data_IF_346380606947
#
_entry.id   IF_346380606947
#
_cell.length_a   1.000
_cell.length_b   1.000
_cell.length_c   1.000
_cell.angle_alpha   90.00
_cell.angle_beta   90.00
_cell.angle_gamma   90.00
#
_symmetry.space_group_name_H-M   'P 1'
#
loop_
_entity.id
_entity.type
_entity.pdbx_description
1 polymer ?
#
# COMPACT_ATOMS: atom_id res chain seq x y z
N UNK A 1 13.04 7.23 -15.90
CA UNK A 1 11.58 7.06 -16.13
C UNK A 1 10.92 6.02 -14.85
N UNK A 2 11.29 6.24 -13.94
CA UNK A 2 11.32 5.13 -13.05
C UNK A 2 10.09 5.41 -12.03
N UNK A 3 10.19 6.99 -11.34
CA UNK A 3 8.98 7.82 -11.04
C UNK A 3 7.71 7.70 -11.47
N UNK A 4 7.63 7.09 -12.93
CA UNK A 4 6.03 7.15 -13.44
C UNK A 4 6.03 5.88 -12.77
N UNK A 5 5.96 4.66 -12.81
CA UNK A 5 5.88 3.43 -12.70
C UNK A 5 5.23 3.57 -11.72
N UNK A 6 6.02 3.53 -9.97
CA UNK A 6 5.72 3.78 -9.00
C UNK A 6 4.37 4.96 -8.60
N UNK A 7 4.20 6.03 -9.32
CA UNK A 7 3.16 6.86 -9.20
C UNK A 7 2.47 7.05 -10.09
N UNK A 8 2.42 5.82 -11.29
CA UNK A 8 1.14 5.24 -11.75
C UNK A 8 0.42 4.09 -11.15
N UNK A 9 1.00 3.17 -10.27
CA UNK A 9 1.02 1.89 -9.90
C UNK A 9 0.04 2.61 -8.52
N UNK A 10 0.50 3.67 -7.89
CA UNK A 10 -0.55 4.70 -6.75
C UNK A 10 -1.45 5.45 -7.37
N UNK A 11 -1.73 5.61 -8.35
CA UNK A 11 -2.54 6.63 -9.96
C UNK A 11 -3.80 5.17 -9.59
N UNK A 12 -3.32 4.41 -10.07
CA UNK A 12 -4.29 3.09 -10.25
C UNK A 12 -4.74 2.53 -9.04
N UNK A 13 -3.83 2.37 -7.88
CA UNK A 13 -4.38 2.14 -6.50
C UNK A 13 -5.94 2.53 -5.86
N UNK A 14 -5.78 4.33 -6.34
CA UNK A 14 -6.45 5.20 -6.09
C UNK A 14 -7.75 5.07 -7.05
N UNK A 15 -7.50 4.68 -8.05
CA UNK A 15 -8.54 4.34 -9.32
C UNK A 15 -9.43 3.30 -9.06
N UNK A 16 -9.46 2.57 -8.50
CA UNK A 16 -10.20 1.30 -7.96
C UNK A 16 -8.77 0.04 -9.03
N UNK A 17 -8.21 0.39 -9.82
CA UNK A 17 -7.67 -0.61 -11.02
C UNK A 17 -6.23 -1.26 -9.63
N UNK A 18 -6.91 -2.26 -8.64
CA UNK A 18 -5.65 -2.66 -7.95
C UNK A 18 -5.08 -3.76 -8.92
N UNK A 19 -5.56 -4.39 -9.71
CA UNK A 19 -4.51 -5.31 -10.69
C UNK A 19 -3.36 -4.92 -10.98
N UNK A 20 -3.47 -3.63 -11.77
CA UNK A 20 -2.52 -2.55 -12.63
C UNK A 20 -1.41 -2.40 -11.69
N UNK A 21 -1.92 -1.86 -10.65
CA UNK A 21 -1.28 -1.22 -9.08
C UNK A 21 -0.65 -1.98 -8.50
N UNK A 22 -0.58 -3.69 -8.62
CA UNK A 22 -0.14 -4.61 -8.01
C UNK A 22 0.72 -4.75 -9.09
N UNK A 23 0.71 -5.04 -10.26
CA UNK A 23 1.73 -5.04 -11.09
C UNK A 23 2.94 -3.94 -10.91
N UNK A 24 2.59 -2.45 -11.29
CA UNK A 24 3.43 -1.64 -11.52
C UNK A 24 4.07 -1.12 -10.33
N UNK A 25 3.40 -1.57 -8.99
CA UNK A 25 4.35 -1.72 -7.42
C UNK A 25 5.14 -2.68 -7.00
N UNK A 26 4.99 -3.98 -7.46
CA UNK A 26 6.04 -4.98 -7.78
C UNK A 26 7.17 -4.82 -8.30
N UNK A 27 6.98 -4.39 -9.57
CA UNK A 27 8.21 -4.00 -10.67
C UNK A 27 9.18 -2.79 -9.88
N UNK A 28 8.12 -2.26 -9.73
CA UNK A 28 8.69 -0.40 -9.01
C UNK A 28 9.33 -0.59 -7.68
N UNK A 29 9.36 -1.83 -6.84
CA UNK A 29 9.91 -2.52 -5.52
C UNK A 29 11.14 -3.29 -6.25
N UNK A 30 11.49 -3.89 -6.90
CA UNK A 30 11.99 -4.87 -8.17
C UNK A 30 13.24 -3.61 -8.12
N UNK A 31 12.81 -2.76 -8.94
CA UNK A 31 13.70 -2.21 -9.56
C UNK A 31 14.35 -0.86 -8.02
N UNK A 32 13.64 -0.98 -7.34
CA UNK A 32 14.23 -0.22 -5.98
C UNK A 32 15.22 -0.85 -4.85
N UNK A 33 15.53 -2.04 -4.75
CA UNK A 33 15.40 -2.98 -3.78
C UNK A 33 16.80 -3.05 -3.32
N UNK A 34 17.79 -2.39 -4.68
CA UNK A 34 19.36 -2.62 -4.62
C UNK A 34 20.13 -1.68 -3.82
N UNK A 35 19.41 -0.48 -3.66
CA UNK A 35 20.37 0.95 -2.76
C UNK A 35 19.75 2.11 -1.86
N UNK A 36 20.77 2.12 -0.73
CA UNK A 36 20.16 2.69 0.51
C UNK A 36 18.85 4.05 0.49
N UNK A 37 19.83 4.18 -0.85
CA UNK A 37 18.45 5.57 -1.05
C UNK A 37 17.01 5.34 -1.52
N UNK A 38 16.89 4.23 -2.14
CA UNK A 38 15.76 4.41 -3.08
C UNK A 38 15.23 2.88 -1.79
N UNK A 39 15.51 3.05 -0.57
CA UNK A 39 14.49 2.51 0.23
C UNK A 39 13.27 2.99 0.75
N UNK A 40 13.40 4.46 0.53
CA UNK A 40 12.04 5.24 0.99
C UNK A 40 11.34 4.40 -0.35
N UNK A 41 11.48 4.42 -1.48
CA UNK A 41 10.68 3.92 -2.45
C UNK A 41 10.22 3.12 -2.50
N UNK A 42 11.02 1.69 -2.38
CA UNK A 42 10.75 0.83 -1.94
C UNK A 42 9.44 0.65 -0.84
N UNK A 43 9.63 1.16 0.45
CA UNK A 43 8.63 1.49 1.81
C UNK A 43 7.59 1.80 1.40
N UNK A 44 7.52 2.98 0.09
CA UNK A 44 6.46 3.89 -0.02
C UNK A 44 5.47 2.56 -1.00
N UNK A 45 6.24 1.73 -2.09
CA UNK A 45 5.24 0.59 -2.87
C UNK A 45 4.59 -0.40 -2.05
N UNK A 46 5.83 -0.69 -0.92
CA UNK A 46 5.25 -2.10 0.01
C UNK A 46 3.57 -1.12 0.77
N UNK A 47 3.32 -0.03 0.76
CA UNK A 47 2.16 0.71 1.67
C UNK A 47 1.39 0.10 0.29
N UNK A 48 1.50 0.78 -0.56
CA UNK A 48 0.79 0.80 -1.91
C UNK A 48 0.18 -0.34 -2.19
N UNK A 49 1.00 -1.34 -1.83
CA UNK A 49 0.89 -3.24 -2.19
C UNK A 49 0.06 -3.67 -1.32
N UNK A 50 0.08 -3.39 -0.10
CA UNK A 50 -0.68 -3.54 1.24
C UNK A 50 -2.24 -2.96 1.02
N UNK A 51 -2.10 -2.10 0.52
CA UNK A 51 -3.37 -1.19 0.37
C UNK A 51 -4.30 -1.99 -0.53
N UNK A 52 -3.56 -2.34 -2.22
CA UNK A 52 -3.98 -2.79 -3.12
C UNK A 52 -4.68 -4.22 -2.99
N UNK A 53 -3.86 -5.01 -1.91
CA UNK A 53 -4.27 -6.14 -1.58
C UNK A 53 -5.77 -6.14 -0.39
N UNK A 54 -5.84 -5.05 0.28
CA UNK A 54 -7.35 -4.95 1.24
C UNK A 54 -8.02 -4.70 0.11
N UNK A 55 -8.03 -3.93 -0.77
CA UNK A 55 -8.87 -3.43 -2.04
C UNK A 55 -9.11 -4.54 -2.81
N UNK A 56 -8.30 -5.34 -3.03
CA UNK A 56 -8.16 -6.54 -3.82
C UNK A 56 -9.51 -7.88 -3.20
N UNK A 57 -9.44 -8.06 -2.28
CA UNK A 57 -10.18 -8.51 -1.39
C UNK A 57 -12.36 -8.47 -1.98
N UNK A 58 -12.29 -9.04 -3.19
CA UNK A 58 -13.58 -9.49 -3.62
C UNK A 58 -14.37 -10.05 -2.44
N UNK A 59 -15.63 -9.34 -2.64
CA UNK A 59 -16.91 -9.47 -1.57
C UNK A 59 -17.46 -10.34 -2.39
N UNK A 60 -17.66 -10.76 -3.85
CA UNK A 60 -18.04 -11.73 -4.26
C UNK A 60 -17.72 -13.23 -4.34
N UNK A 61 -16.39 -13.32 -4.13
CA UNK A 61 -15.77 -14.67 -4.35
C UNK A 61 -15.57 -15.37 -2.58
N UNK A 62 -15.14 -13.89 -1.94
CA UNK A 62 -14.75 -14.90 -0.32
C UNK A 62 -16.50 -14.71 0.64
N UNK A 63 -16.52 -15.30 1.61
CA UNK A 63 -17.55 -15.91 2.41
C UNK A 63 -17.28 -14.65 3.37
N UNK A 64 -18.07 -14.02 3.88
CA UNK A 64 -17.94 -12.37 4.84
C UNK A 64 -17.05 -12.60 5.65
N UNK A 65 -16.63 -13.73 6.50
CA UNK A 65 -15.85 -14.54 7.77
C UNK A 65 -14.35 -13.91 7.29
N UNK A 66 -14.50 -14.88 5.98
CA UNK A 66 -12.93 -14.82 5.19
C UNK A 66 -12.36 -13.41 4.91
N UNK A 67 -13.40 -12.93 4.27
CA UNK A 67 -13.05 -11.43 3.57
C UNK A 67 -12.64 -10.56 4.45
N UNK A 68 -13.24 -10.62 5.91
CA UNK A 68 -12.89 -10.02 6.99
C UNK A 68 -11.61 -10.19 7.73
N UNK A 69 -11.31 -11.19 7.85
CA UNK A 69 -9.82 -11.58 8.34
C UNK A 69 -8.71 -11.26 7.63
N UNK A 70 -8.95 -11.40 5.82
CA UNK A 70 -8.01 -11.33 4.60
C UNK A 70 -7.77 -9.65 4.88
N UNK A 71 -9.22 -8.39 4.91
CA UNK A 71 -9.21 -6.92 5.22
C UNK A 71 -8.16 -6.65 6.56
N UNK A 72 -8.41 -7.73 7.84
CA UNK A 72 -7.82 -6.98 8.88
C UNK A 72 -6.70 -7.35 8.86
N UNK A 73 -6.21 -8.68 8.11
CA UNK A 73 -4.57 -9.14 7.93
C UNK A 73 -3.37 -7.73 7.40
N UNK A 74 -4.88 -7.42 6.38
CA UNK A 74 -3.99 -6.46 5.43
C UNK A 74 -4.10 -5.14 5.87
N UNK A 75 -5.07 -4.77 6.60
CA UNK A 75 -4.81 -3.46 7.82
C UNK A 75 -3.63 -3.63 8.89
N UNK A 76 -3.22 -4.48 9.60
CA UNK A 76 -2.44 -5.01 10.78
C UNK A 76 -1.26 -4.70 9.62
N UNK A 77 -0.71 -5.47 8.44
CA UNK A 77 0.72 -5.14 7.56
C UNK A 77 0.67 -3.94 7.15
N UNK A 78 -0.53 -3.01 6.76
CA UNK A 78 -0.91 -1.58 6.00
C UNK A 78 0.07 -0.61 7.40
N UNK A 79 -0.50 -0.86 8.61
CA UNK A 79 -0.09 -0.08 9.91
C UNK A 79 0.92 -0.76 10.33
N UNK A 80 1.73 -1.34 10.61
CA UNK A 80 3.53 -1.74 10.33
C UNK A 80 4.30 -1.26 9.37
N UNK A 81 3.96 -1.35 8.04
CA UNK A 81 4.60 -0.50 7.20
C UNK A 81 4.81 1.02 7.42
N UNK A 82 3.37 1.90 7.62
CA UNK A 82 3.61 3.11 8.09
C UNK A 82 4.41 3.89 9.22
N UNK A 83 3.91 2.65 10.69
CA UNK A 83 5.05 2.96 11.82
C UNK A 83 6.53 2.80 11.41
N UNK A 84 6.76 1.15 10.54
CA UNK A 84 8.60 1.36 9.90
C UNK A 84 9.18 2.95 9.11
N UNK A 85 7.53 3.02 8.07
CA UNK A 85 8.35 4.57 7.35
C UNK A 85 8.42 5.65 8.30
N UNK A 86 7.85 5.62 8.85
CA UNK A 86 7.57 6.64 10.18
C UNK A 86 8.94 7.25 10.99
N UNK A 87 9.25 5.63 11.40
CA UNK A 87 11.00 5.79 12.38
C UNK A 87 11.62 6.04 11.22
N UNK A 88 12.00 5.55 9.81
CA UNK A 88 12.78 5.80 8.85
C UNK A 88 12.90 7.35 8.45
N UNK A 89 11.79 8.21 8.09
CA UNK A 89 11.98 9.57 7.83
C UNK A 89 10.76 10.57 8.71
N UNK A 90 10.60 10.08 10.01
CA UNK A 90 10.01 10.64 10.67
C UNK A 90 8.10 10.89 10.41
N UNK A 91 7.54 10.96 11.78
CA UNK A 91 6.09 11.08 11.75
C UNK A 91 5.30 12.66 10.74
N UNK A 92 5.84 13.28 10.63
CA UNK A 92 5.57 14.85 10.17
C UNK A 92 5.48 14.61 8.74
N UNK A 93 6.50 13.91 8.29
CA UNK A 93 6.73 13.58 6.94
C UNK A 93 5.58 13.23 6.04
N UNK A 94 5.41 14.12 4.63
CA UNK A 94 4.72 13.92 4.12
C UNK A 94 3.72 12.23 3.22
N UNK A 95 4.52 11.77 3.44
CA UNK A 95 4.23 10.54 2.98
C UNK A 95 3.51 9.96 3.92
N UNK A 96 3.97 9.86 5.47
CA UNK A 96 3.94 9.14 5.94
C UNK A 96 2.02 10.10 6.39
N UNK A 97 2.19 11.07 6.23
CA UNK A 97 0.60 11.53 6.73
C UNK A 97 -0.20 11.18 5.50
N UNK A 98 0.25 10.98 4.51
CA UNK A 98 -0.68 10.59 3.40
C UNK A 98 -1.22 9.02 3.78
N UNK A 99 -0.02 8.21 3.98
CA UNK A 99 -0.28 6.80 4.55
C UNK A 99 -1.12 6.71 5.37
N UNK A 100 -1.36 7.53 6.29
CA UNK A 100 -1.87 7.16 7.64
C UNK A 100 -3.22 8.22 7.78
N UNK A 101 -3.63 8.95 6.42
CA UNK A 101 -4.67 9.54 6.39
C UNK A 101 -5.55 8.36 5.18
N UNK A 102 -4.81 7.97 4.58
CA UNK A 102 -5.47 6.95 3.62
C UNK A 102 -5.69 5.16 4.39
N UNK A 103 -4.96 4.97 5.36
CA UNK A 103 -5.23 3.83 6.12
C UNK A 103 -6.22 4.34 7.13
N UNK A 104 -6.55 5.34 7.42
CA UNK A 104 -7.93 5.50 8.10
C UNK A 104 -9.05 5.60 7.19
N UNK A 105 -8.66 5.92 5.85
CA UNK A 105 -10.45 5.75 4.93
C UNK A 105 -10.47 4.23 4.84
N UNK A 106 -9.06 3.14 4.78
CA UNK A 106 -9.51 1.86 4.96
C UNK A 106 -10.24 1.31 6.13
N UNK A 107 -9.72 1.66 7.39
CA UNK A 107 -10.62 1.29 8.50
C UNK A 107 -11.70 1.24 8.27
N UNK A 108 -12.55 2.66 7.58
CA UNK A 108 -13.75 2.88 7.91
C UNK A 108 -14.85 2.19 6.63
N UNK A 109 -13.98 1.50 5.80
CA UNK A 109 -14.87 0.57 4.61
C UNK A 109 -14.17 -1.06 5.66
N UNK A 110 -13.78 -1.20 6.06
CA UNK A 110 -13.65 -2.07 6.48
C UNK A 110 -14.41 -2.62 8.11
N UNK A 111 -15.64 -2.55 7.86
CA UNK A 111 -16.41 -2.40 9.01
C UNK A 111 -18.08 -2.54 7.59
#
# INVERSE_FOLDING_TARGET
IVLCKHRLGMICAAQGDHRSALQLLRDSRQHFGGAAEQAMLAKEADIGLAMAKFRAVDAAREPTARRLELQHEALELIRTEIEALAAAIGQGHMLVQGATRYYGQLLKLAR
#
